data_IF_755218245133
#
_entry.id   IF_755218245133
#
_cell.length_a   1.000
_cell.length_b   1.000
_cell.length_c   1.000
_cell.angle_alpha   90.00
_cell.angle_beta   90.00
_cell.angle_gamma   90.00
#
_symmetry.space_group_name_H-M   'P 1'
#
loop_
_entity.id
_entity.type
_entity.pdbx_description
1 polymer ?
#
# COMPACT_ATOMS: atom_id res chain seq x y z
N UNK A 1 18.31 -23.19 -11.77
CA UNK A 1 19.32 -22.71 -11.41
C UNK A 1 19.95 -23.86 -10.45
N UNK A 2 21.68 -24.28 -9.99
CA UNK A 2 22.04 -24.26 -8.38
C UNK A 2 22.24 -23.30 -7.49
N UNK A 3 21.55 -23.23 -6.32
CA UNK A 3 21.73 -22.06 -5.09
C UNK A 3 23.46 -21.62 -5.33
N UNK A 4 24.46 -22.07 -5.39
CA UNK A 4 25.93 -21.24 -5.68
C UNK A 4 26.10 -20.49 -7.03
N UNK A 5 25.36 -20.93 -7.65
CA UNK A 5 25.22 -20.29 -9.31
C UNK A 5 24.86 -19.10 -9.15
N UNK A 6 23.57 -18.94 -8.49
CA UNK A 6 22.62 -17.84 -8.49
C UNK A 6 23.13 -16.84 -7.48
N UNK A 7 23.92 -17.63 -6.02
CA UNK A 7 24.59 -16.56 -5.23
C UNK A 7 25.51 -15.47 -5.97
N UNK A 8 26.33 -16.27 -6.65
CA UNK A 8 27.77 -15.72 -7.40
C UNK A 8 27.53 -14.46 -8.12
N UNK A 9 26.44 -14.78 -9.23
CA UNK A 9 25.51 -14.06 -10.19
C UNK A 9 25.27 -12.96 -9.62
N UNK A 10 24.62 -13.12 -8.30
CA UNK A 10 24.02 -12.29 -7.64
C UNK A 10 25.10 -10.85 -7.33
N UNK A 11 25.66 -11.32 -6.47
CA UNK A 11 26.99 -10.62 -6.09
C UNK A 11 27.79 -9.95 -7.17
N UNK A 12 27.47 -10.60 -8.14
CA UNK A 12 28.30 -9.85 -9.90
C UNK A 12 27.12 -8.89 -9.85
N UNK A 13 26.48 -8.31 -9.68
CA UNK A 13 25.27 -8.07 -9.95
C UNK A 13 24.78 -7.88 -11.49
N UNK A 14 24.98 -9.37 -12.27
CA UNK A 14 24.63 -10.02 -13.17
C UNK A 14 22.87 -9.67 -12.84
N UNK A 15 22.06 -9.56 -14.20
CA UNK A 15 21.12 -9.43 -14.50
C UNK A 15 20.20 -11.21 -14.34
N UNK A 16 19.19 -11.28 -13.01
CA UNK A 16 19.01 -12.75 -12.50
C UNK A 16 17.49 -12.49 -13.15
N UNK A 17 17.17 -11.68 -14.04
CA UNK A 17 15.22 -11.56 -14.37
C UNK A 17 14.81 -13.20 -14.80
N UNK A 18 15.84 -13.51 -15.69
CA UNK A 18 15.01 -14.43 -16.72
C UNK A 18 15.28 -15.71 -15.55
N UNK A 19 16.36 -15.80 -14.84
CA UNK A 19 16.12 -17.02 -13.72
C UNK A 19 15.27 -17.18 -13.05
N UNK A 20 14.13 -16.08 -12.94
CA UNK A 20 13.12 -15.87 -12.03
C UNK A 20 11.66 -16.49 -12.36
N UNK A 21 10.90 -17.39 -11.57
CA UNK A 21 9.66 -17.40 -12.03
C UNK A 21 8.65 -16.22 -11.27
N UNK A 22 8.24 -15.91 -12.64
CA UNK A 22 7.71 -14.05 -12.03
C UNK A 22 6.17 -14.46 -12.00
N UNK A 23 5.79 -15.64 -12.33
CA UNK A 23 4.19 -15.83 -12.67
C UNK A 23 3.11 -15.48 -11.58
N UNK A 24 4.04 -15.53 -10.15
CA UNK A 24 3.23 -15.16 -8.79
C UNK A 24 3.74 -13.71 -7.96
N UNK A 25 4.78 -13.10 -9.16
CA UNK A 25 5.27 -11.50 -8.87
C UNK A 25 4.12 -10.94 -8.65
N UNK A 26 3.73 -10.56 -7.39
CA UNK A 26 3.01 -9.27 -7.33
C UNK A 26 3.81 -8.12 -6.53
N UNK A 27 3.21 -6.61 -6.67
CA UNK A 27 3.32 -5.80 -6.12
C UNK A 27 1.78 -5.76 -5.08
N UNK A 28 2.78 -6.01 -3.67
CA UNK A 28 1.52 -5.87 -2.92
C UNK A 28 0.98 -4.53 -2.64
N UNK A 29 0.11 -4.02 -2.34
CA UNK A 29 -0.39 -2.56 -2.06
C UNK A 29 -0.90 -1.80 -3.27
N UNK A 30 -0.62 -2.16 -4.46
CA UNK A 30 -0.81 -1.66 -5.69
C UNK A 30 -2.55 -1.95 -6.17
N UNK A 31 -3.48 -2.98 -5.32
CA UNK A 31 -4.68 -3.10 -5.95
C UNK A 31 -5.58 -2.64 -5.08
N UNK A 32 -5.89 -1.47 -5.99
CA UNK A 32 -6.98 -0.75 -4.76
C UNK A 32 -8.07 -0.77 -4.87
N UNK A 33 -8.95 -1.47 -4.05
CA UNK A 33 -10.31 -1.52 -3.83
C UNK A 33 -11.40 -0.61 -3.72
N UNK A 34 -12.56 -0.62 -4.65
CA UNK A 34 -14.07 1.01 -4.33
C UNK A 34 -14.55 0.24 -3.29
N UNK A 35 -14.66 0.73 -1.92
CA UNK A 35 -15.57 0.33 -1.13
C UNK A 35 -16.35 1.59 -0.86
N UNK A 36 -17.77 1.36 -1.08
CA UNK A 36 -18.73 2.41 -0.68
C UNK A 36 -19.41 2.65 0.61
N UNK A 37 -19.12 3.84 1.63
CA UNK A 37 -19.76 3.80 2.84
C UNK A 37 -20.66 4.76 3.05
N UNK A 38 -21.86 4.83 3.66
CA UNK A 38 -22.18 5.86 4.17
C UNK A 38 -21.67 6.31 5.44
N UNK A 39 -21.94 7.89 5.87
CA UNK A 39 -21.37 8.55 6.69
C UNK A 39 -23.03 9.47 7.33
N UNK A 40 -22.69 9.17 8.34
CA UNK A 40 -24.00 10.59 9.07
C UNK A 40 -23.42 12.22 8.74
N UNK A 41 -24.09 12.92 8.63
CA UNK A 41 -23.77 14.71 7.89
C UNK A 41 -23.08 14.97 9.31
N UNK A 42 -23.06 14.65 10.24
CA UNK A 42 -21.94 15.41 11.30
C UNK A 42 -20.72 14.98 11.22
N UNK A 43 -20.62 13.45 10.61
CA UNK A 43 -19.36 13.15 10.37
C UNK A 43 -18.48 13.63 9.15
N UNK A 44 -19.11 13.38 8.64
CA UNK A 44 -18.70 14.13 6.78
C UNK A 44 -18.28 15.63 7.76
N UNK A 45 -19.02 16.73 8.08
CA UNK A 45 -18.76 17.94 8.23
C UNK A 45 -17.30 18.04 9.05
N UNK A 46 -17.52 17.09 10.16
CA UNK A 46 -15.78 16.98 10.88
C UNK A 46 -14.64 16.61 9.86
N UNK A 47 -15.33 15.47 9.07
CA UNK A 47 -14.16 15.05 8.19
C UNK A 47 -13.86 16.03 7.22
N UNK A 48 -14.70 16.45 6.68
CA UNK A 48 -14.44 18.18 5.96
C UNK A 48 -13.64 19.41 6.64
N UNK A 49 -13.81 19.53 7.98
CA UNK A 49 -12.88 20.15 8.40
C UNK A 49 -11.74 20.21 8.87
N UNK A 50 -11.05 18.88 9.45
CA UNK A 50 -10.26 18.39 9.74
C UNK A 50 -9.34 18.54 8.18
N UNK A 51 -9.99 17.38 7.20
CA UNK A 51 -9.15 17.69 5.51
C UNK A 51 -8.81 19.12 5.21
N UNK A 52 -9.42 20.19 5.26
CA UNK A 52 -9.58 21.60 5.00
C UNK A 52 -8.28 22.13 5.79
N UNK A 53 -7.90 21.75 7.33
CA UNK A 53 -7.15 22.49 8.22
C UNK A 53 -5.68 21.84 7.40
N UNK A 54 -5.78 20.72 7.33
CA UNK A 54 -4.31 19.78 6.66
C UNK A 54 -4.03 20.04 5.21
N UNK A 55 -4.95 20.76 4.47
CA UNK A 55 -4.90 20.72 2.85
C UNK A 55 -4.95 19.30 1.91
N UNK A 56 -5.62 18.64 2.78
CA UNK A 56 -5.80 16.99 2.03
C UNK A 56 -7.28 16.95 1.88
N UNK A 57 -7.81 16.62 1.05
CA UNK A 57 -9.07 15.54 0.65
C UNK A 57 -9.43 14.95 1.94
N UNK A 58 -11.07 14.99 1.72
CA UNK A 58 -11.65 13.69 3.00
C UNK A 58 -11.06 12.19 2.78
N UNK A 59 -10.94 12.05 1.54
CA UNK A 59 -10.80 10.67 1.18
C UNK A 59 -9.24 10.37 1.57
N UNK A 60 -8.17 11.15 1.61
CA UNK A 60 -7.25 11.09 2.38
C UNK A 60 -7.07 10.93 3.66
N UNK A 61 -8.17 11.88 4.61
CA UNK A 61 -8.18 12.24 5.83
C UNK A 61 -8.88 10.95 6.60
N UNK A 62 -9.33 10.08 5.81
CA UNK A 62 -10.30 8.47 6.22
C UNK A 62 -9.42 7.71 6.23
N UNK A 63 -8.25 8.04 4.85
CA UNK A 63 -7.29 6.62 4.77
C UNK A 63 -6.36 6.93 5.86
N UNK A 64 -5.64 7.74 6.35
CA UNK A 64 -4.79 7.93 7.22
C UNK A 64 -5.19 7.49 8.71
N UNK A 65 -6.25 7.75 9.27
CA UNK A 65 -6.82 7.52 10.15
C UNK A 65 -7.10 5.69 10.45
N UNK A 66 -7.86 5.39 9.42
CA UNK A 66 -8.09 3.89 9.28
C UNK A 66 -7.05 3.34 9.12
N UNK A 67 -5.21 3.65 8.77
CA UNK A 67 -4.30 2.93 8.87
C UNK A 67 -3.85 2.99 10.05
N UNK A 68 -4.18 4.40 10.63
CA UNK A 68 -3.72 4.44 12.13
C UNK A 68 -3.75 3.50 12.84
N UNK A 69 -5.38 3.18 13.14
CA UNK A 69 -6.24 2.21 14.04
C UNK A 69 -5.79 1.18 13.66
N UNK A 70 -5.56 0.92 12.69
CA UNK A 70 -5.20 -0.70 11.67
C UNK A 70 -4.05 -1.19 12.24
N UNK A 71 -3.04 -0.21 12.45
CA UNK A 71 -1.89 -0.35 12.99
C UNK A 71 -1.51 -0.52 14.45
N UNK A 72 -2.40 -0.06 15.33
CA UNK A 72 -2.70 -0.22 16.51
C UNK A 72 -3.05 -1.47 17.37
N UNK A 73 -3.87 -2.23 15.97
CA UNK A 73 -4.66 -3.38 16.07
C UNK A 73 -3.79 -4.56 15.17
N UNK A 74 -2.67 -4.22 15.07
CA UNK A 74 -1.83 -5.97 14.98
C UNK A 74 -0.34 -5.76 15.77
#
# INVERSE_FOLDING_TARGET
MKAKAFEKQFDQNVDLTASLDLSRAKRVLQTQKRVNVDFPTWMIESLDREASKLGVTRQSIIKVWLAERLEKSA
#
